data_IF_098621218930
#
_entry.id   IF_098621218930
#
_cell.length_a   1.000
_cell.length_b   1.000
_cell.length_c   1.000
_cell.angle_alpha   90.00
_cell.angle_beta   90.00
_cell.angle_gamma   90.00
#
_symmetry.space_group_name_H-M   'P 1'
#
loop_
_entity.id
_entity.type
_entity.pdbx_description
1 polymer ?
#
# COMPACT_ATOMS: atom_id res chain seq x y z
N UNK A 1 28.94 19.09 12.46
CA UNK A 1 27.49 18.32 12.37
C UNK A 1 27.25 17.57 11.33
N UNK A 2 27.64 15.90 11.81
CA UNK A 2 27.94 14.76 11.00
C UNK A 2 27.00 14.90 9.67
N UNK A 3 27.08 14.76 8.66
CA UNK A 3 26.74 14.53 7.17
C UNK A 3 25.15 13.64 6.88
N UNK A 4 25.62 12.93 8.16
CA UNK A 4 24.02 11.77 8.53
C UNK A 4 23.05 12.51 8.93
N UNK A 5 23.32 13.20 9.90
CA UNK A 5 22.07 14.37 10.13
C UNK A 5 21.41 15.24 9.86
N UNK A 6 22.36 15.66 8.71
CA UNK A 6 21.62 16.09 7.58
C UNK A 6 20.47 15.70 6.24
N UNK A 7 21.20 14.22 6.26
CA UNK A 7 20.05 13.33 5.45
C UNK A 7 18.86 12.99 6.01
N UNK A 8 18.92 12.76 7.42
CA UNK A 8 18.04 12.41 8.44
C UNK A 8 16.74 13.50 7.83
N UNK A 9 17.49 14.81 8.45
CA UNK A 9 16.31 15.97 8.79
C UNK A 9 15.71 16.04 7.21
N UNK A 10 16.53 15.72 6.01
CA UNK A 10 16.04 15.74 4.83
C UNK A 10 14.88 14.81 4.19
N UNK A 11 15.16 13.56 4.49
CA UNK A 11 13.71 12.62 4.76
C UNK A 11 12.95 12.94 5.55
N UNK A 12 12.88 13.80 6.82
CA UNK A 12 12.08 13.77 7.38
C UNK A 12 10.73 15.00 7.52
N UNK A 13 11.90 16.33 6.24
CA UNK A 13 10.76 17.49 5.84
C UNK A 13 10.06 16.69 4.70
N UNK A 14 10.55 15.52 3.75
CA UNK A 14 9.58 15.00 2.62
C UNK A 14 8.56 14.16 3.07
N UNK A 15 8.90 13.89 4.07
CA UNK A 15 7.12 12.74 4.64
C UNK A 15 5.95 13.76 5.25
N UNK A 16 6.14 15.02 5.58
CA UNK A 16 5.46 15.87 6.27
C UNK A 16 4.57 16.78 4.89
N UNK A 17 4.98 16.84 3.89
CA UNK A 17 4.40 17.64 3.02
C UNK A 17 3.97 16.78 2.00
N UNK A 18 3.78 15.68 1.77
CA UNK A 18 2.92 14.50 1.23
C UNK A 18 1.43 14.09 1.15
N UNK A 19 0.77 15.15 2.08
CA UNK A 19 -1.26 15.20 2.13
C UNK A 19 -2.05 15.90 1.59
N UNK A 20 -1.26 17.24 1.13
CA UNK A 20 -1.68 18.47 1.59
C UNK A 20 -2.29 18.77 -0.75
N UNK A 21 -1.59 18.14 -1.00
CA UNK A 21 -2.18 18.77 -2.61
C UNK A 21 -3.31 17.48 -2.77
N UNK A 22 -3.67 16.49 -2.02
CA UNK A 22 -5.03 15.47 -2.15
C UNK A 22 -6.38 16.41 -1.53
N UNK A 23 -6.08 17.21 -0.41
CA UNK A 23 -7.86 17.26 -0.17
C UNK A 23 -7.87 19.20 -0.67
N UNK A 24 -6.99 19.35 -1.11
CA UNK A 24 -7.41 20.83 -1.62
C UNK A 24 -8.56 20.64 -2.51
N UNK A 25 -9.35 19.83 -3.24
CA UNK A 25 -9.93 19.69 -4.39
C UNK A 25 -10.91 19.25 -4.15
N UNK A 26 -11.36 18.30 -2.44
CA UNK A 26 -12.41 17.32 -1.25
C UNK A 26 -13.07 18.44 -0.97
N UNK A 27 -12.86 19.53 -0.38
CA UNK A 27 -13.21 20.47 0.55
C UNK A 27 -13.78 21.39 0.29
N UNK A 28 -14.05 22.18 -1.19
CA UNK A 28 -15.05 23.05 -1.56
C UNK A 28 -16.52 22.85 -1.35
N UNK A 29 -16.59 23.96 -0.26
CA UNK A 29 -17.96 23.79 0.30
C UNK A 29 -18.88 25.22 -0.54
N UNK A 30 -20.14 24.03 -0.94
CA UNK A 30 -21.02 24.99 -1.87
C UNK A 30 -21.07 26.18 -1.21
N UNK A 31 -21.22 27.58 -1.96
CA UNK A 31 -21.33 28.44 -1.59
C UNK A 31 -22.73 29.20 -0.78
N UNK A 32 -22.69 30.12 0.11
CA UNK A 32 -23.01 30.67 1.45
C UNK A 32 -23.70 31.33 0.60
N UNK A 33 -25.64 31.05 0.97
CA UNK A 33 -26.50 31.73 0.29
C UNK A 33 -27.16 32.29 1.70
N UNK A 34 -27.38 34.20 1.77
CA UNK A 34 -27.42 35.01 2.32
C UNK A 34 -28.32 34.75 3.19
N UNK A 35 -28.35 34.79 4.50
CA UNK A 35 -29.45 35.15 5.21
C UNK A 35 -30.51 35.96 5.56
N UNK A 36 -32.05 35.24 5.42
CA UNK A 36 -33.27 36.17 5.59
C UNK A 36 -33.57 35.01 6.44
N UNK A 37 -34.33 35.98 7.34
CA UNK A 37 -35.13 35.57 8.62
C UNK A 37 -36.91 35.24 8.60
N UNK A 38 -36.75 34.44 7.65
CA UNK A 38 -38.05 33.19 7.61
C UNK A 38 -37.35 31.94 8.28
N UNK A 39 -37.89 31.11 9.22
CA UNK A 39 -37.79 29.82 8.81
C UNK A 39 -38.65 28.90 8.20
N UNK A 40 -37.84 28.95 7.04
CA UNK A 40 -38.60 27.95 5.76
C UNK A 40 -38.40 26.67 6.13
N UNK A 41 -39.01 25.74 5.06
CA UNK A 41 -38.95 24.34 5.57
C UNK A 41 -37.11 23.91 5.55
N UNK A 42 -37.06 24.60 4.74
CA UNK A 42 -35.39 24.43 4.04
C UNK A 42 -34.50 24.16 5.66
N UNK A 43 -34.78 25.43 6.30
CA UNK A 43 -33.62 25.22 8.04
C UNK A 43 -34.12 24.10 8.49
N UNK A 44 -35.68 23.89 8.61
CA UNK A 44 -35.62 22.85 9.57
C UNK A 44 -35.50 21.03 8.52
N UNK A 45 -34.81 21.03 7.37
CA UNK A 45 -34.52 19.88 7.03
C UNK A 45 -33.04 19.75 6.71
N UNK A 46 -32.69 21.13 6.55
CA UNK A 46 -30.89 21.43 7.47
C UNK A 46 -30.31 21.01 9.09
N UNK A 47 -31.66 21.12 9.67
CA UNK A 47 -31.29 21.20 10.82
C UNK A 47 -31.48 19.37 11.10
N UNK A 48 -32.25 18.96 10.66
CA UNK A 48 -32.61 17.48 10.55
C UNK A 48 -31.70 16.99 10.40
N UNK A 49 -31.18 17.61 9.06
CA UNK A 49 -29.80 16.42 8.19
C UNK A 49 -28.52 16.87 9.27
N UNK A 50 -28.15 17.86 9.73
CA UNK A 50 -26.77 17.88 10.79
C UNK A 50 -27.41 17.12 11.95
N UNK A 51 -28.78 16.94 12.45
CA UNK A 51 -28.45 16.16 13.57
C UNK A 51 -27.91 14.80 13.39
N UNK A 52 -28.33 13.93 12.25
CA UNK A 52 -27.99 12.80 11.73
C UNK A 52 -26.62 12.46 11.57
N UNK A 53 -25.95 13.72 10.93
CA UNK A 53 -24.58 13.34 10.67
C UNK A 53 -24.01 13.56 12.14
N UNK A 54 -24.15 14.39 13.08
CA UNK A 54 -23.97 14.32 14.36
C UNK A 54 -24.14 13.26 15.40
N UNK A 55 -25.46 12.72 15.62
CA UNK A 55 -25.98 11.41 16.05
C UNK A 55 -24.77 10.15 15.87
N UNK A 56 -24.56 10.19 14.03
CA UNK A 56 -23.05 9.40 13.73
C UNK A 56 -21.98 9.43 14.09
N UNK A 57 -21.57 10.60 14.07
CA UNK A 57 -20.10 10.81 15.20
C UNK A 57 -20.13 10.61 16.66
N UNK A 58 -21.12 10.84 17.36
CA UNK A 58 -21.42 10.12 18.68
C UNK A 58 -21.19 9.12 18.40
N UNK A 59 -22.00 8.40 17.60
CA UNK A 59 -22.01 6.67 17.71
C UNK A 59 -20.83 5.86 17.21
N UNK A 60 -19.89 6.47 16.12
CA UNK A 60 -18.60 6.09 16.26
C UNK A 60 -17.90 6.10 17.20
N UNK A 61 -17.88 7.39 17.76
CA UNK A 61 -17.02 7.53 19.12
C UNK A 61 -16.99 6.77 20.24
N UNK A 62 -18.29 6.06 20.61
CA UNK A 62 -18.42 4.90 21.21
C UNK A 62 -17.94 3.77 21.03
N UNK A 63 -17.68 3.82 19.84
CA UNK A 63 -16.71 1.97 19.51
C UNK A 63 -15.32 2.54 19.29
N UNK A 64 -14.24 3.58 19.16
CA UNK A 64 -13.40 4.03 18.93
C UNK A 64 -12.81 4.29 21.06
N UNK A 65 -13.34 4.21 21.59
CA UNK A 65 -13.22 3.95 23.03
C UNK A 65 -13.11 2.12 23.29
N UNK A 66 -13.58 1.53 22.80
CA UNK A 66 -13.27 -0.26 22.85
C UNK A 66 -12.01 -0.83 23.06
N UNK A 67 -11.92 -1.57 23.73
CA UNK A 67 -10.76 -2.29 24.01
C UNK A 67 -10.90 -3.36 22.45
N UNK A 68 -9.78 -3.98 21.70
CA UNK A 68 -9.62 -4.78 20.33
C UNK A 68 -10.76 -5.73 20.82
N UNK A 69 -10.63 -6.52 21.86
CA UNK A 69 -11.77 -8.06 22.09
C UNK A 69 -12.97 -7.26 21.84
N UNK A 70 -13.54 -6.46 22.60
CA UNK A 70 -14.76 -5.48 22.24
C UNK A 70 -14.89 -5.12 21.08
N UNK A 71 -14.05 -4.48 19.83
CA UNK A 71 -14.45 -4.09 18.94
C UNK A 71 -14.72 -5.02 17.66
N UNK A 72 -13.87 -6.75 17.69
CA UNK A 72 -14.07 -7.78 17.52
C UNK A 72 -15.53 -8.19 17.77
N UNK A 73 -16.14 -8.56 18.49
CA UNK A 73 -17.45 -8.57 19.36
C UNK A 73 -18.31 -7.48 18.85
N UNK A 74 -18.11 -6.61 18.58
CA UNK A 74 -19.08 -5.53 18.06
C UNK A 74 -19.07 -5.62 16.65
N UNK A 75 -18.55 -6.05 15.92
CA UNK A 75 -18.03 -6.00 14.97
C UNK A 75 -18.92 -7.36 14.07
N UNK A 76 -18.10 -8.78 14.53
CA UNK A 76 -19.18 -9.89 14.65
C UNK A 76 -21.18 -9.49 14.39
N UNK A 77 -21.22 -8.93 15.55
CA UNK A 77 -22.47 -8.47 15.98
C UNK A 77 -23.38 -7.76 15.06
N UNK A 78 -22.34 -6.65 14.58
CA UNK A 78 -23.22 -5.92 13.56
C UNK A 78 -23.27 -6.16 12.16
N UNK A 79 -22.23 -7.09 11.84
CA UNK A 79 -22.45 -7.65 10.77
C UNK A 79 -23.46 -8.55 10.41
N UNK A 80 -23.48 -9.68 11.59
CA UNK A 80 -25.17 -10.61 11.58
C UNK A 80 -26.39 -9.23 11.53
N UNK A 81 -26.51 -8.44 11.83
CA UNK A 81 -27.23 -7.46 11.93
C UNK A 81 -27.68 -6.48 10.69
N UNK A 82 -25.95 -6.32 10.22
CA UNK A 82 -25.93 -6.40 8.63
C UNK A 82 -26.93 -6.87 7.09
N UNK A 83 -26.48 -7.93 7.89
CA UNK A 83 -26.58 -9.75 7.09
C UNK A 83 -28.20 -9.62 6.73
N UNK A 84 -29.05 -9.21 7.99
CA UNK A 84 -30.29 -9.68 8.06
C UNK A 84 -30.88 -8.73 7.93
N UNK A 85 -30.70 -7.18 7.92
CA UNK A 85 -31.64 -6.16 7.99
C UNK A 85 -30.28 -4.90 7.44
N UNK A 86 -29.54 -4.53 5.88
CA UNK A 86 -29.25 -3.55 5.61
C UNK A 86 -29.24 -2.29 5.82
N UNK A 87 -29.04 -1.90 7.06
CA UNK A 87 -29.23 -0.60 7.65
C UNK A 87 -27.80 0.16 7.76
N UNK A 88 -27.92 1.32 6.99
CA UNK A 88 -27.18 2.35 6.32
C UNK A 88 -26.40 3.16 7.88
N UNK A 89 -26.98 3.08 9.23
CA UNK A 89 -26.45 3.43 10.37
C UNK A 89 -25.67 1.87 10.48
N UNK A 90 -25.51 0.97 10.41
CA UNK A 90 -25.46 -0.41 10.84
C UNK A 90 -23.95 -0.40 10.20
N UNK A 91 -23.92 -0.30 8.45
CA UNK A 91 -23.01 -0.01 8.19
C UNK A 91 -22.27 1.28 8.45
N UNK A 92 -22.51 1.73 8.32
CA UNK A 92 -21.69 3.51 8.54
C UNK A 92 -20.73 2.69 9.77
N UNK A 93 -21.21 2.70 11.01
CA UNK A 93 -20.50 2.06 12.41
C UNK A 93 -19.46 0.81 11.97
N UNK A 94 -19.44 0.23 11.15
CA UNK A 94 -18.80 -1.13 10.32
C UNK A 94 -18.03 -0.64 9.86
N UNK A 95 -18.13 0.72 8.87
CA UNK A 95 -17.03 1.08 8.06
C UNK A 95 -16.38 1.90 8.24
N UNK A 96 -16.76 3.20 9.53
CA UNK A 96 -16.38 3.89 9.75
C UNK A 96 -15.30 3.77 11.20
N UNK A 97 -15.59 3.22 11.98
CA UNK A 97 -15.69 2.60 13.59
C UNK A 97 -14.86 1.78 13.92
N UNK A 98 -15.44 -0.06 13.10
CA UNK A 98 -14.70 -0.85 13.27
C UNK A 98 -13.85 -0.83 12.84
N UNK A 99 -13.56 -0.82 11.18
CA UNK A 99 -12.86 -0.97 10.33
C UNK A 99 -11.13 -0.03 10.08
N UNK A 100 -10.95 0.55 10.86
CA UNK A 100 -9.38 0.93 10.88
C UNK A 100 -8.25 0.30 9.90
N UNK A 101 -8.29 -1.11 10.03
CA UNK A 101 -6.61 -1.71 9.92
C UNK A 101 -7.80 -2.65 9.16
N UNK A 102 -9.35 -2.79 8.12
CA UNK A 102 -10.03 -3.77 7.77
C UNK A 102 -9.53 -5.22 7.88
N UNK A 103 -9.98 -5.29 9.58
CA UNK A 103 -10.37 -6.18 10.09
C UNK A 103 -11.61 -6.91 10.23
N UNK A 104 -12.16 -6.25 10.61
CA UNK A 104 -13.74 -6.13 10.71
C UNK A 104 -14.29 -6.57 9.66
N UNK A 105 -14.62 -6.10 8.26
CA UNK A 105 -14.45 -5.95 6.73
C UNK A 105 -13.68 -5.74 5.98
N UNK A 106 -13.70 -6.50 5.08
CA UNK A 106 -12.42 -6.47 4.18
C UNK A 106 -12.55 -5.22 3.33
N UNK A 107 -11.48 -4.62 2.50
CA UNK A 107 -11.31 -3.63 2.05
C UNK A 107 -12.39 -3.33 0.54
N UNK A 108 -12.49 -4.57 -0.39
CA UNK A 108 -14.01 -4.38 -0.82
C UNK A 108 -14.86 -4.58 -0.53
N UNK A 109 -15.44 -5.17 0.24
CA UNK A 109 -16.49 -5.08 0.74
C UNK A 109 -16.86 -3.97 1.69
N UNK A 110 -16.06 -2.98 2.45
CA UNK A 110 -16.67 -1.96 2.73
C UNK A 110 -16.94 -1.02 2.00
N UNK A 111 -15.64 -0.97 0.61
CA UNK A 111 -16.87 0.23 -0.75
C UNK A 111 -17.92 -0.59 -0.72
N UNK A 112 -18.16 -1.87 -1.03
CA UNK A 112 -19.66 -2.73 -1.35
C UNK A 112 -20.63 -2.44 -0.70
N UNK A 113 -20.46 -1.93 0.89
CA UNK A 113 -21.47 -1.31 1.87
C UNK A 113 -21.58 -0.04 1.26
N UNK A 114 -20.55 0.87 1.53
CA UNK A 114 -20.93 1.94 1.49
C UNK A 114 -21.34 2.30 0.43
N UNK A 115 -21.56 1.47 -1.10
CA UNK A 115 -22.08 1.82 -2.07
C UNK A 115 -23.47 1.42 -2.27
N UNK A 116 -23.85 0.63 -1.54
CA UNK A 116 -25.34 0.11 -1.12
C UNK A 116 -25.99 0.95 -0.63
N UNK A 117 -25.43 1.69 1.03
CA UNK A 117 -26.25 2.48 1.71
C UNK A 117 -26.29 4.31 0.80
N UNK A 118 -25.01 4.41 -0.19
CA UNK A 118 -25.21 5.78 -1.22
C UNK A 118 -26.56 5.64 -1.82
N UNK A 119 -27.28 4.46 -2.29
CA UNK A 119 -28.24 4.62 -2.77
C UNK A 119 -29.76 4.51 -2.21
N UNK A 120 -29.24 4.37 -0.74
CA UNK A 120 -31.05 4.61 0.15
C UNK A 120 -31.05 6.01 0.16
N UNK A 121 -32.67 6.20 -0.29
CA UNK A 121 -33.46 7.31 -0.29
C UNK A 121 -33.73 7.97 1.27
N UNK A 122 -33.10 7.16 2.36
CA UNK A 122 -33.34 8.23 3.69
C UNK A 122 -31.53 8.63 3.71
N UNK A 123 -30.80 8.61 2.95
CA UNK A 123 -29.13 9.22 3.63
C UNK A 123 -29.14 10.96 2.94
N UNK A 124 -28.77 11.36 4.00
CA UNK A 124 -29.05 12.84 3.79
C UNK A 124 -27.58 13.43 2.52
N UNK A 125 -28.00 14.76 1.88
CA UNK A 125 -27.08 15.04 1.06
C UNK A 125 -25.70 15.34 1.41
N UNK A 126 -25.46 15.44 2.86
CA UNK A 126 -23.57 15.53 3.79
C UNK A 126 -23.28 13.91 3.14
N UNK A 127 -24.45 12.65 4.15
CA UNK A 127 -23.70 12.07 4.31
C UNK A 127 -23.48 10.90 2.52
N UNK A 128 -23.87 11.19 1.76
CA UNK A 128 -23.98 10.93 0.64
C UNK A 128 -22.66 11.56 0.49
N UNK A 129 -22.55 12.91 -0.05
CA UNK A 129 -21.04 13.17 -0.06
C UNK A 129 -19.82 12.84 0.51
N UNK A 130 -19.83 12.36 1.99
CA UNK A 130 -18.59 12.18 2.91
C UNK A 130 -18.65 10.89 2.04
N UNK A 131 -19.49 9.52 2.04
CA UNK A 131 -19.38 8.73 1.48
C UNK A 131 -18.93 8.38 -0.05
N UNK A 132 -19.40 9.34 -0.92
CA UNK A 132 -18.44 9.36 -2.08
C UNK A 132 -17.21 9.50 -1.81
N UNK A 133 -16.90 10.45 -1.45
CA UNK A 133 -15.37 10.77 -1.07
C UNK A 133 -14.50 9.74 -0.41
N UNK A 134 -15.27 8.79 0.46
CA UNK A 134 -14.61 7.72 1.36
C UNK A 134 -14.51 6.58 0.36
N UNK A 135 -15.28 6.28 -0.27
CA UNK A 135 -15.10 5.40 -1.45
C UNK A 135 -14.08 5.45 -2.34
N UNK A 136 -13.85 6.95 -2.92
CA UNK A 136 -12.70 6.93 -3.82
C UNK A 136 -11.43 6.95 -2.94
N UNK A 137 -11.40 7.32 -1.86
CA UNK A 137 -10.34 7.21 -0.57
C UNK A 137 -10.00 5.05 -1.05
N UNK A 138 -11.10 4.69 -0.64
CA UNK A 138 -11.05 2.84 -0.27
C UNK A 138 -10.61 2.34 -1.42
N UNK A 139 -10.86 2.71 -2.67
CA UNK A 139 -11.07 2.53 -4.33
C UNK A 139 -9.31 2.73 -4.46
N UNK A 140 -8.67 3.64 -4.50
CA UNK A 140 -7.29 4.67 -4.51
C UNK A 140 -6.14 3.37 -3.70
N UNK A 141 -6.94 3.06 -2.07
CA UNK A 141 -6.13 1.89 -1.77
C UNK A 141 -6.21 0.55 -2.06
N UNK A 142 -7.25 0.60 -2.72
CA UNK A 142 -7.43 -1.01 -3.01
C UNK A 142 -6.62 -1.20 -4.74
N UNK A 143 -6.31 0.04 -5.18
CA UNK A 143 -5.39 -0.01 -6.59
C UNK A 143 -3.61 0.35 -5.59
N UNK A 144 -3.56 0.58 -4.84
CA UNK A 144 -2.37 1.08 -4.22
C UNK A 144 -1.76 -0.09 -3.88
N UNK A 145 -2.48 -1.24 -2.99
CA UNK A 145 -2.28 -2.82 -2.71
C UNK A 145 -1.96 -3.63 -3.29
N UNK A 146 -2.96 -3.74 -4.57
CA UNK A 146 -2.86 -4.30 -6.02
C UNK A 146 -1.51 -4.09 -6.52
N UNK A 147 -1.06 -2.89 -6.91
CA UNK A 147 -0.15 -2.52 -7.22
C UNK A 147 1.28 -2.99 -6.48
N UNK A 148 1.46 -2.71 -5.28
CA UNK A 148 2.44 -2.91 -3.90
C UNK A 148 2.83 -4.93 -3.94
N UNK A 149 1.43 -5.63 -4.77
CA UNK A 149 1.58 -6.79 -4.48
C UNK A 149 2.42 -7.00 -5.98
N UNK A 150 1.96 -6.50 -7.32
CA UNK A 150 2.76 -6.84 -8.20
C UNK A 150 4.12 -6.15 -7.87
N UNK A 151 4.38 -5.14 -7.91
CA UNK A 151 5.50 -4.96 -7.27
C UNK A 151 6.71 -5.93 -5.85
N UNK A 152 5.95 -6.35 -5.30
CA UNK A 152 6.64 -7.36 -4.33
C UNK A 152 6.69 -8.79 -5.27
N UNK A 153 5.68 -9.43 -5.92
CA UNK A 153 6.19 -10.35 -6.92
C UNK A 153 7.73 -10.04 -8.02
N UNK A 154 7.31 -9.16 -8.73
CA UNK A 154 8.62 -8.89 -9.58
C UNK A 154 9.99 -8.54 -9.01
N UNK A 155 10.25 -7.73 -7.43
CA UNK A 155 10.89 -8.17 -6.29
C UNK A 155 11.80 -9.72 -6.61
N UNK A 156 10.44 -10.49 -5.85
CA UNK A 156 10.74 -11.86 -5.84
C UNK A 156 11.11 -12.30 -6.86
N UNK A 157 10.90 -12.89 -8.12
CA UNK A 157 11.05 -13.06 -9.13
C UNK A 157 12.97 -12.27 -9.43
N UNK A 158 12.91 -10.93 -9.31
CA UNK A 158 14.53 -11.04 -9.46
C UNK A 158 15.18 -11.53 -8.86
N UNK A 159 14.78 -11.48 -7.46
CA UNK A 159 15.73 -12.24 -6.32
C UNK A 159 16.07 -13.21 -7.26
N UNK A 160 15.06 -13.90 -7.16
CA UNK A 160 15.22 -15.63 -7.69
C UNK A 160 16.41 -15.82 -9.21
N UNK A 161 16.23 -14.81 -9.89
CA UNK A 161 17.21 -14.47 -11.14
C UNK A 161 18.41 -13.56 -10.64
N UNK A 162 19.02 -13.14 -9.74
CA UNK A 162 19.83 -13.22 -9.80
C UNK A 162 21.13 -14.12 -8.61
N UNK A 163 20.43 -14.90 -7.48
CA UNK A 163 20.83 -16.34 -7.36
C UNK A 163 21.05 -17.07 -8.58
N UNK A 164 20.16 -17.37 -9.65
CA UNK A 164 20.56 -18.19 -10.21
C UNK A 164 21.96 -17.37 -11.00
N UNK A 165 22.08 -16.39 -11.52
CA UNK A 165 22.76 -15.53 -12.22
C UNK A 165 24.20 -15.63 -11.65
N UNK A 166 24.25 -15.57 -10.04
CA UNK A 166 25.53 -15.89 -9.34
C UNK A 166 25.94 -17.57 -9.10
N UNK A 167 24.85 -18.10 -9.32
CA UNK A 167 25.41 -19.38 -9.14
C UNK A 167 25.98 -19.64 -10.37
N UNK A 168 25.49 -19.59 -11.79
CA UNK A 168 26.07 -19.42 -13.17
C UNK A 168 27.66 -18.45 -12.96
N UNK A 169 27.86 -17.32 -12.11
CA UNK A 169 29.40 -16.70 -12.31
C UNK A 169 29.79 -17.61 -11.45
N UNK A 170 29.83 -18.33 -10.78
CA UNK A 170 30.46 -19.37 -9.70
C UNK A 170 31.00 -20.28 -10.64
N UNK A 171 30.40 -21.01 -11.57
CA UNK A 171 30.46 -22.25 -12.01
C UNK A 171 31.25 -21.45 -13.45
N UNK A 172 31.57 -20.53 -13.82
CA UNK A 172 32.29 -20.03 -14.80
C UNK A 172 33.59 -19.31 -14.58
N UNK A 173 33.66 -18.82 -13.43
CA UNK A 173 34.71 -18.80 -12.55
C UNK A 173 35.73 -20.20 -12.26
N UNK A 174 34.86 -20.98 -11.75
CA UNK A 174 35.72 -22.64 -11.59
C UNK A 174 36.12 -22.69 -12.96
N UNK A 175 35.62 -22.57 -14.33
CA UNK A 175 36.20 -22.74 -15.40
C UNK A 175 37.28 -22.68 -16.40
N UNK A 176 37.41 -20.69 -15.77
CA UNK A 176 38.45 -20.22 -15.89
C UNK A 176 39.54 -20.59 -15.09
N UNK A 177 39.42 -20.99 -13.91
CA UNK A 177 40.60 -21.21 -12.73
C UNK A 177 41.03 -22.87 -13.49
N UNK A 178 40.13 -23.47 -13.73
CA UNK A 178 40.34 -24.80 -15.01
C UNK A 178 41.07 -24.64 -16.09
N UNK A 179 40.84 -23.89 -17.04
CA UNK A 179 41.24 -23.23 -18.40
C UNK A 179 42.59 -22.76 -18.21
N UNK A 180 42.94 -21.81 -17.27
CA UNK A 180 44.12 -21.19 -16.49
C UNK A 180 45.19 -21.98 -16.40
N UNK A 181 45.10 -23.02 -15.09
CA UNK A 181 45.68 -24.24 -14.70
C UNK A 181 46.07 -24.97 -16.24
N UNK A 182 45.40 -25.72 -17.42
CA UNK A 182 45.48 -26.52 -18.16
C UNK A 182 46.67 -25.48 -19.57
N UNK A 183 46.54 -24.14 -19.68
CA UNK A 183 47.01 -23.63 -19.95
C UNK A 183 49.30 -23.10 -19.52
N UNK A 184 48.86 -23.27 -18.12
CA UNK A 184 50.11 -22.81 -17.62
C UNK A 184 50.90 -24.43 -17.73
N UNK A 185 49.94 -25.40 -17.51
CA UNK A 185 51.03 -26.96 -17.60
C UNK A 185 51.78 -27.11 -19.01
N UNK A 186 50.48 -26.50 -20.17
CA UNK A 186 51.02 -26.76 -21.55
C UNK A 186 52.25 -25.76 -21.89
N UNK A 187 52.14 -24.66 -21.29
CA UNK A 187 53.52 -23.67 -20.83
C UNK A 187 54.88 -24.07 -20.60
N UNK A 188 54.34 -25.04 -19.49
CA UNK A 188 55.56 -25.72 -18.95
C UNK A 188 56.24 -26.69 -19.93
N UNK A 189 55.41 -27.12 -20.23
CA UNK A 189 55.88 -29.12 -21.14
C UNK A 189 56.45 -28.11 -22.63
N UNK A 190 56.10 -26.65 -23.34
CA UNK A 190 56.74 -26.03 -24.27
C UNK A 190 58.01 -25.81 -23.45
N UNK A 191 58.29 -24.97 -22.81
CA UNK A 191 59.39 -24.24 -22.24
C UNK A 191 60.34 -25.81 -21.88
N UNK A 192 60.06 -26.81 -21.44
CA UNK A 192 60.73 -28.02 -21.35
C UNK A 192 61.61 -28.62 -22.92
N UNK A 193 60.84 -28.58 -23.51
CA UNK A 193 60.74 -29.42 -24.77
C UNK A 193 61.98 -28.20 -26.02
N UNK A 194 61.59 -26.62 -25.68
CA UNK A 194 62.52 -26.28 -25.84
C UNK A 194 63.94 -25.79 -25.62
N UNK A 195 63.74 -25.77 -24.39
CA UNK A 195 65.27 -26.31 -23.31
C UNK A 195 66.00 -28.16 -23.71
N UNK A 196 65.12 -28.82 -24.25
CA UNK A 196 65.65 -30.11 -24.73
C UNK A 196 66.42 -29.77 -26.20
N UNK A 197 65.87 -28.93 -26.87
CA UNK A 197 66.14 -28.79 -28.36
C UNK A 197 67.47 -28.14 -28.35
N UNK A 198 67.38 -26.78 -27.51
CA UNK A 198 67.98 -25.99 -27.48
C UNK A 198 69.55 -26.96 -26.85
N UNK A 199 69.47 -27.49 -25.98
CA UNK A 199 70.48 -28.75 -25.79
C UNK A 199 71.20 -29.76 -26.89
N UNK A 200 70.58 -30.00 -27.74
CA UNK A 200 71.03 -30.56 -28.41
C UNK A 200 72.54 -30.13 -28.90
N UNK A 201 73.40 -31.21 -29.15
CA UNK A 201 74.77 -30.58 -29.35
C UNK A 201 74.37 -30.76 -31.13
N UNK A 202 75.18 -30.01 -31.64
CA UNK A 202 75.12 -29.54 -33.15
C UNK A 202 76.51 -30.70 -33.65
N UNK A 203 76.11 -32.41 -33.53
CA UNK A 203 77.08 -32.85 -34.27
C UNK A 203 76.61 -32.83 -35.65
N UNK A 204 77.50 -31.59 -36.34
CA UNK A 204 78.05 -31.24 -37.55
C UNK A 204 79.18 -31.94 -37.67
N UNK A 205 78.93 -33.21 -38.74
CA UNK A 205 80.37 -33.56 -39.21
C UNK A 205 81.10 -32.50 -39.94
#
# INVERSE_FOLDING_TARGET
MSRLAKYILFSFVFTLQGCQPYFKNLFQPPESVVSTDQEQPYDAVRRIKQGQVYDLLKRTQQYFVLNQKQKALACEELRLEYDQNPDWQVAWVLVYALNSDFSCVQLREAIAILGAIQTQQSVGLQLQWLNTVQIKVLESMKEQYNQNRRLRNKLKKSEEQLAITQEQMTIAQDQLIELSSKIQALKAIESSINKKLDYEPSYKK
#
